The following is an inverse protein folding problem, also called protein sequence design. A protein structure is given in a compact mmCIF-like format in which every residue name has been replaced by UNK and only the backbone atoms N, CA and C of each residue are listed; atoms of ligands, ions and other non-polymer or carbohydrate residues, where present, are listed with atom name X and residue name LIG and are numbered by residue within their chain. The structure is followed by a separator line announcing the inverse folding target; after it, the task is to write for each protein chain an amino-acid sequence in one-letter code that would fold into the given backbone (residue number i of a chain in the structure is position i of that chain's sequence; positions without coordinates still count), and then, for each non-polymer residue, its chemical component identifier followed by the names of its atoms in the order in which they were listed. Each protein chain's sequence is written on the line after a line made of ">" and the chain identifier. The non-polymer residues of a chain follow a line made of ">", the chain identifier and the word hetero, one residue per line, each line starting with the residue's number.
data_IF_853943224065
#
_entry.id   IF_853943224065
#
_cell.length_a   1.000
_cell.length_b   1.000
_cell.length_c   1.000
_cell.angle_alpha   90.00
_cell.angle_beta   90.00
_cell.angle_gamma   90.00
#
_symmetry.space_group_name_H-M   'P 1'
#
loop_
_entity.id
_entity.type
_entity.pdbx_description
1 polymer ?
#
# COMPACT_ATOMS: atom_id res chain seq x y z
N UNK A 1 3.10 33.02 3.55
CA UNK A 1 3.64 31.92 2.81
C UNK A 1 2.70 30.70 2.60
N UNK A 2 2.47 30.47 1.04
CA UNK A 2 1.18 29.14 1.45
C UNK A 2 1.75 28.06 1.60
N UNK A 3 0.88 27.06 2.26
CA UNK A 3 1.75 25.86 3.08
C UNK A 3 0.49 24.91 2.68
N UNK A 4 0.22 23.93 1.86
CA UNK A 4 -0.08 23.02 1.50
C UNK A 4 -0.83 22.47 2.51
N UNK A 5 -2.23 21.71 2.62
CA UNK A 5 -3.07 21.01 3.90
C UNK A 5 -2.63 19.53 3.99
N UNK A 6 -1.48 18.83 4.09
CA UNK A 6 -1.34 17.36 3.86
C UNK A 6 -2.34 16.43 4.66
N UNK A 7 -3.10 17.47 5.29
CA UNK A 7 -4.05 16.11 6.04
C UNK A 7 -5.72 16.77 5.40
N UNK A 8 -5.73 17.10 4.45
CA UNK A 8 -7.01 17.56 3.34
C UNK A 8 -7.01 15.93 2.50
N UNK A 9 -8.05 15.55 2.89
CA UNK A 9 -8.48 14.11 2.16
C UNK A 9 -8.50 14.59 0.55
N UNK A 10 -8.67 15.88 0.36
CA UNK A 10 -9.07 15.74 -1.17
C UNK A 10 -8.09 16.28 -1.79
N UNK A 11 -7.03 17.17 -1.12
CA UNK A 11 -5.87 17.20 -1.33
C UNK A 11 -4.47 15.67 -1.38
N UNK A 12 -4.63 14.99 -0.54
CA UNK A 12 -4.04 14.01 -0.41
C UNK A 12 -4.17 12.61 -1.61
N UNK A 13 -5.33 13.25 -2.32
CA UNK A 13 -6.49 12.08 -3.79
C UNK A 13 -5.61 12.43 -4.83
N UNK A 14 -4.55 13.72 -4.48
CA UNK A 14 -4.40 14.22 -6.04
C UNK A 14 -2.88 13.25 -6.59
N UNK A 15 -3.01 12.21 -7.41
CA UNK A 15 -1.86 11.53 -7.64
C UNK A 15 -0.69 11.54 -8.47
N UNK A 16 -1.72 12.35 -9.48
CA UNK A 16 -0.18 12.91 -10.87
C UNK A 16 -0.08 14.47 -10.88
N UNK A 17 1.07 14.91 -11.27
CA UNK A 17 0.84 16.66 -11.57
C UNK A 17 0.12 17.17 -12.64
N UNK A 18 -0.87 16.64 -12.96
CA UNK A 18 -2.11 16.80 -13.81
C UNK A 18 -3.29 16.70 -13.42
N UNK A 19 -3.37 16.13 -11.74
CA UNK A 19 -4.66 16.35 -10.66
C UNK A 19 -4.02 17.99 -9.91
N UNK A 20 -4.98 18.50 -10.28
CA UNK A 20 -5.21 19.82 -9.66
C UNK A 20 -5.75 20.23 -9.35
N UNK A 21 -5.92 20.98 -7.92
CA UNK A 21 -7.08 22.02 -7.51
C UNK A 21 -6.24 23.38 -7.32
N UNK A 22 -7.46 24.18 -7.26
CA UNK A 22 -7.63 25.50 -7.20
C UNK A 22 -7.72 26.49 -5.80
N UNK A 23 -6.79 27.03 -5.47
CA UNK A 23 -7.06 27.50 -4.29
C UNK A 23 -7.33 29.29 -4.78
N UNK A 24 -8.56 30.07 -4.21
CA UNK A 24 -8.77 31.22 -4.58
C UNK A 24 -8.46 32.01 -3.48
N UNK A 25 -8.13 33.40 -3.48
CA UNK A 25 -7.70 34.21 -2.76
C UNK A 25 -7.90 35.32 -3.16
N UNK A 26 -9.20 36.36 -2.94
CA UNK A 26 -9.56 37.58 -3.23
C UNK A 26 -9.04 38.49 -2.45
N UNK A 27 -8.59 39.75 -3.07
CA UNK A 27 -7.89 41.09 -2.40
C UNK A 27 -8.66 42.24 -2.95
N UNK A 28 -8.36 43.37 -2.13
CA UNK A 28 -9.20 44.75 -2.70
C UNK A 28 -7.65 45.58 -2.66
N UNK A 29 -7.76 46.17 -3.76
CA UNK A 29 -6.71 47.43 -4.02
C UNK A 29 -7.18 48.83 -3.91
N UNK A 30 -7.03 49.66 -3.00
CA UNK A 30 -7.23 51.22 -2.72
C UNK A 30 -6.09 52.28 -3.26
N UNK A 31 -6.66 53.22 -3.75
CA UNK A 31 -5.67 53.99 -4.32
C UNK A 31 -5.46 54.86 -3.30
N UNK A 32 -4.86 55.97 -3.25
CA UNK A 32 -4.98 57.64 -2.13
C UNK A 32 -5.85 58.48 -2.52
N UNK A 33 -6.74 58.27 -3.21
CA UNK A 33 -8.05 58.60 -2.97
C UNK A 33 -9.28 58.25 -2.45
N UNK A 34 -8.96 56.80 -1.95
CA UNK A 34 -10.19 55.49 -1.47
C UNK A 34 -10.68 54.94 -2.63
N UNK A 35 -10.52 55.23 -3.71
CA UNK A 35 -11.08 54.32 -5.12
C UNK A 35 -10.91 52.99 -4.86
N UNK A 36 -11.56 51.95 -4.31
CA UNK A 36 -11.26 50.39 -4.08
C UNK A 36 -11.60 49.55 -5.67
N UNK A 37 -10.63 48.78 -5.80
CA UNK A 37 -11.20 47.10 -7.10
C UNK A 37 -10.50 45.84 -6.45
N UNK A 38 -11.33 45.12 -6.46
CA UNK A 38 -11.36 43.65 -5.99
C UNK A 38 -10.61 42.86 -7.57
N UNK A 39 -9.34 42.22 -7.02
CA UNK A 39 -8.39 40.50 -7.62
C UNK A 39 -8.50 39.61 -7.51
N UNK A 40 -8.02 39.00 -7.84
CA UNK A 40 -8.08 37.61 -7.07
C UNK A 40 -6.71 36.77 -7.79
N UNK A 41 -5.87 35.87 -6.48
CA UNK A 41 -4.79 35.32 -6.29
C UNK A 41 -5.08 33.80 -6.67
N UNK A 42 -4.81 33.34 -7.81
CA UNK A 42 -5.26 31.97 -7.72
C UNK A 42 -3.95 30.93 -7.80
N UNK A 43 -4.31 30.10 -6.82
CA UNK A 43 -2.90 29.40 -6.51
C UNK A 43 -2.72 27.66 -6.72
N UNK A 44 -2.57 27.31 -7.66
CA UNK A 44 -2.39 25.53 -9.03
C UNK A 44 -2.06 24.64 -7.16
N UNK A 45 -2.51 23.58 -7.11
CA UNK A 45 -2.28 22.89 -6.26
C UNK A 45 -2.16 21.50 -7.32
N UNK A 46 -0.74 20.80 -7.42
CA UNK A 46 -0.44 19.74 -8.07
C UNK A 46 -0.66 18.33 -7.39
N UNK A 47 -0.89 17.59 -7.79
CA UNK A 47 -1.07 15.86 -7.12
C UNK A 47 0.59 15.29 -7.32
N UNK A 48 0.86 14.71 -6.33
CA UNK A 48 2.11 13.85 -5.89
C UNK A 48 1.79 12.13 -5.91
N UNK A 49 1.92 11.32 -6.03
CA UNK A 49 2.16 9.71 -6.49
C UNK A 49 2.82 9.75 -4.71
N UNK A 50 1.95 9.44 -3.40
CA UNK A 50 2.54 8.76 -2.24
C UNK A 50 2.56 7.30 -2.33
N UNK A 51 3.35 6.72 -1.20
CA UNK A 51 3.63 5.51 -1.06
C UNK A 51 2.61 4.33 -0.62
N UNK A 52 2.71 3.36 -0.75
CA UNK A 52 2.22 2.73 -0.20
C UNK A 52 2.17 2.21 1.17
N UNK A 53 1.03 2.30 2.15
CA UNK A 53 1.30 2.41 3.55
C UNK A 53 0.98 0.49 3.60
N UNK A 54 1.94 -0.48 4.21
CA UNK A 54 1.98 -1.42 4.40
C UNK A 54 1.67 -1.97 5.72
N UNK A 55 0.95 -3.35 5.94
CA UNK A 55 0.38 -3.38 6.97
C UNK A 55 1.00 -4.97 7.53
N UNK A 56 1.22 -5.58 8.31
CA UNK A 56 1.74 -7.03 8.65
C UNK A 56 0.53 -7.50 8.79
N UNK A 57 1.02 -8.94 8.21
CA UNK A 57 -0.46 -10.23 8.23
C UNK A 57 0.01 -11.58 8.66
N UNK A 58 -0.47 -12.17 9.34
CA UNK A 58 -0.28 -13.32 10.06
C UNK A 58 -1.18 -14.31 9.23
N UNK A 59 -1.19 -15.35 9.41
CA UNK A 59 -1.27 -16.82 8.93
C UNK A 59 -1.30 -18.19 9.54
N UNK A 60 -1.87 -18.73 10.02
CA UNK A 60 -1.95 -19.99 10.14
C UNK A 60 -2.29 -21.39 9.41
N UNK A 61 -0.88 -22.73 9.65
CA UNK A 61 -0.41 -23.33 9.30
C UNK A 61 -0.25 -24.44 10.71
N UNK A 62 -0.59 -25.85 10.03
CA UNK A 62 -1.55 -26.80 10.70
C UNK A 62 -0.59 -28.30 10.09
N UNK A 63 0.18 -28.80 10.45
CA UNK A 63 0.68 -29.63 9.93
C UNK A 63 0.19 -30.84 9.93
N UNK A 64 0.50 -32.21 8.90
CA UNK A 64 -0.07 -33.34 9.27
C UNK A 64 0.64 -34.16 10.00
N UNK A 65 -0.69 -34.88 10.84
CA UNK A 65 -0.60 -35.62 12.19
C UNK A 65 -0.85 -37.32 12.13
N UNK A 66 -1.11 -37.72 13.50
CA UNK A 66 -1.52 -39.05 13.29
C UNK A 66 -0.25 -40.28 13.11
N UNK A 67 -0.87 -41.24 13.44
CA UNK A 67 0.30 -42.58 12.76
C UNK A 67 0.66 -42.51 11.18
N UNK A 68 1.88 -42.13 11.01
CA UNK A 68 2.43 -41.51 9.65
C UNK A 68 1.99 -40.68 9.05
N UNK A 69 1.21 -39.46 9.21
CA UNK A 69 0.98 -38.47 9.16
C UNK A 69 -0.67 -38.88 8.40
N UNK A 70 -1.30 -39.92 8.70
CA UNK A 70 -2.61 -39.97 7.89
C UNK A 70 -3.82 -39.34 8.37
N UNK A 71 -3.49 -37.80 9.14
CA UNK A 71 -4.11 -36.43 9.52
C UNK A 71 -3.79 -35.55 8.74
N UNK A 72 -4.36 -35.38 7.43
CA UNK A 72 -3.91 -33.82 6.82
C UNK A 72 -4.01 -33.07 7.48
N UNK A 73 -2.67 -32.10 7.15
CA UNK A 73 -2.38 -30.95 7.92
C UNK A 73 -3.61 -29.41 6.63
N UNK A 74 -3.39 -28.55 7.34
CA UNK A 74 -4.26 -27.30 6.59
C UNK A 74 -3.05 -26.40 6.39
N UNK A 75 -2.63 -25.85 5.38
CA UNK A 75 -1.65 -24.95 4.90
C UNK A 75 -2.55 -23.66 4.93
N UNK A 76 -1.84 -22.53 5.39
CA UNK A 76 -1.89 -20.61 5.69
C UNK A 76 -2.39 -20.76 4.31
N UNK A 77 -3.67 -19.95 4.30
CA UNK A 77 -3.97 -19.38 2.71
C UNK A 77 -4.34 -17.32 3.44
N UNK A 78 -4.44 -16.58 2.30
CA UNK A 78 -4.57 -14.77 2.52
C UNK A 78 -4.32 -14.06 1.65
N UNK A 79 -4.42 -13.21 1.65
CA UNK A 79 -4.39 -11.81 0.79
C UNK A 79 -3.40 -11.21 1.68
N UNK A 80 -2.04 -10.86 1.43
CA UNK A 80 -1.22 -9.29 2.26
C UNK A 80 -1.63 -8.18 1.86
N UNK A 81 -2.29 -7.88 0.54
CA UNK A 81 -2.71 -6.83 -0.06
C UNK A 81 -3.99 -5.87 0.99
N UNK A 82 -4.86 -6.52 1.59
CA UNK A 82 -6.25 -6.12 1.91
C UNK A 82 -6.00 -5.29 2.78
N UNK A 83 -5.44 -5.50 3.53
CA UNK A 83 -5.36 -4.53 5.03
C UNK A 83 -4.28 -3.12 4.29
N UNK A 84 -3.72 -3.12 3.75
CA UNK A 84 -2.18 -2.28 2.63
C UNK A 84 -3.73 -0.53 2.36
N UNK A 85 -3.02 0.39 2.73
CA UNK A 85 -3.67 1.43 1.81
C UNK A 85 -2.76 2.78 0.78
N UNK A 86 -3.46 2.84 -0.26
CA UNK A 86 -3.05 4.13 -0.95
C UNK A 86 -3.74 5.44 -0.73
N UNK A 87 -3.68 6.23 -0.60
CA UNK A 87 -4.15 7.59 -0.31
C UNK A 87 -4.63 8.26 -1.72
N UNK A 88 -3.82 8.03 -2.45
CA UNK A 88 -4.20 8.33 -4.30
C UNK A 88 -5.06 7.70 -4.95
N UNK A 89 -5.99 8.58 -5.49
CA UNK A 89 -7.42 8.17 -6.12
C UNK A 89 -7.16 7.65 -7.82
N UNK A 90 -7.92 6.06 -7.22
CA UNK A 90 -7.72 5.32 -8.63
C UNK A 90 -6.16 4.39 -8.81
N UNK A 91 -5.48 4.29 -8.06
CA UNK A 91 -4.28 3.82 -7.85
C UNK A 91 -4.23 2.34 -7.36
N UNK A 92 -3.24 1.20 -7.30
CA UNK A 92 -3.51 0.08 -7.29
C UNK A 92 -1.97 -0.78 -6.51
N UNK A 93 -2.70 -1.56 -5.69
CA UNK A 93 -1.28 -1.91 -5.36
C UNK A 93 -1.17 -3.53 -5.70
N UNK A 94 0.56 -3.77 -5.68
CA UNK A 94 0.31 -5.29 -6.12
C UNK A 94 1.75 -5.68 -5.10
N UNK A 95 2.22 -6.70 -5.08
CA UNK A 95 3.18 -7.27 -4.50
C UNK A 95 4.50 -7.69 -5.54
N UNK A 96 5.67 -6.77 -5.28
CA UNK A 96 6.61 -6.50 -6.17
C UNK A 96 8.06 -7.81 -6.00
N UNK A 97 8.05 -7.95 -4.42
CA UNK A 97 9.32 -8.87 -4.24
C UNK A 97 8.63 -9.12 -2.11
N UNK A 98 9.47 -10.25 -2.08
CA UNK A 98 9.39 -11.01 -0.93
C UNK A 98 10.50 -11.87 -0.65
N UNK A 99 11.02 -11.77 0.78
CA UNK A 99 11.88 -12.74 1.28
C UNK A 99 11.78 -13.38 2.52
N UNK A 100 12.35 -14.55 2.53
CA UNK A 100 12.85 -15.16 3.91
C UNK A 100 13.15 -14.53 5.27
N UNK A 101 13.27 -14.37 6.17
CA UNK A 101 13.70 -13.75 7.44
C UNK A 101 15.17 -14.01 7.23
N UNK A 102 15.66 -14.93 6.52
CA UNK A 102 17.40 -15.26 6.28
C UNK A 102 17.36 -13.93 5.29
N UNK A 103 16.68 -13.42 4.59
CA UNK A 103 16.91 -12.45 3.58
C UNK A 103 16.44 -13.30 2.15
N UNK A 104 17.04 -14.43 2.00
CA UNK A 104 16.56 -15.02 0.70
C UNK A 104 15.45 -14.89 -0.16
N UNK A 105 15.50 -14.03 -0.96
CA UNK A 105 14.77 -13.65 -2.17
C UNK A 105 14.03 -14.43 -2.79
N UNK A 106 12.44 -14.92 -2.97
CA UNK A 106 11.81 -15.11 -3.84
C UNK A 106 11.67 -14.39 -4.93
N UNK A 107 10.56 -14.85 -6.11
CA UNK A 107 10.20 -15.24 -7.42
C UNK A 107 8.80 -14.85 -7.20
N UNK A 108 8.01 -13.46 -7.47
CA UNK A 108 6.60 -13.38 -7.61
C UNK A 108 6.23 -14.22 -8.17
N UNK A 109 5.11 -14.68 -7.27
CA UNK A 109 4.52 -16.20 -7.88
C UNK A 109 5.02 -17.42 -8.20
N UNK A 110 6.15 -17.65 -7.59
CA UNK A 110 6.77 -19.03 -7.37
C UNK A 110 7.15 -19.21 -5.79
N UNK A 111 6.76 -20.79 -5.73
CA UNK A 111 7.33 -21.18 -4.20
C UNK A 111 8.79 -20.80 -3.96
N UNK A 112 8.98 -20.30 -2.81
CA UNK A 112 9.89 -19.90 -1.87
C UNK A 112 9.98 -20.73 -0.28
N UNK A 113 11.24 -21.59 -0.39
CA UNK A 113 11.30 -22.11 0.61
C UNK A 113 11.90 -21.68 1.96
N UNK A 114 11.37 -22.08 2.57
CA UNK A 114 11.73 -21.10 4.26
C UNK A 114 11.96 -22.12 5.33
N UNK A 115 12.15 -22.31 6.69
CA UNK A 115 13.11 -22.64 7.67
C UNK A 115 11.90 -24.25 8.02
N UNK A 116 10.76 -24.10 7.96
CA UNK A 116 9.76 -24.87 8.15
C UNK A 116 8.61 -25.56 7.17
N UNK A 117 8.91 -25.09 5.82
CA UNK A 117 7.92 -25.00 4.92
C UNK A 117 8.19 -24.04 3.42
N UNK A 118 6.93 -23.93 2.45
CA UNK A 118 7.23 -23.45 1.37
C UNK A 118 6.18 -21.98 1.25
N UNK A 119 6.59 -21.14 0.94
CA UNK A 119 5.94 -19.78 0.64
C UNK A 119 5.62 -19.63 -0.72
N UNK A 120 4.24 -19.52 -1.42
CA UNK A 120 4.14 -19.18 -2.47
C UNK A 120 3.08 -17.86 -2.63
N UNK A 121 3.56 -16.32 -2.94
CA UNK A 121 3.35 -15.64 -2.77
C UNK A 121 3.04 -14.68 -4.12
N UNK A 122 1.49 -14.09 -4.97
CA UNK A 122 1.45 -13.55 -6.14
C UNK A 122 0.96 -12.31 -6.00
N UNK A 123 1.09 -11.83 -7.38
CA UNK A 123 1.27 -10.36 -7.63
C UNK A 123 0.04 -9.70 -7.09
N UNK A 124 -1.03 -10.26 -6.79
CA UNK A 124 -2.19 -9.99 -6.38
C UNK A 124 -2.36 -9.80 -4.66
N UNK A 125 -1.43 -10.07 -4.29
CA UNK A 125 -1.34 -10.42 -2.81
C UNK A 125 -1.51 -11.58 -2.20
N UNK A 126 -2.31 -12.84 -3.03
CA UNK A 126 -2.54 -14.18 -2.89
C UNK A 126 -1.48 -15.10 -2.23
N UNK A 127 -1.79 -15.37 -1.56
CA UNK A 127 -0.46 -16.22 -0.77
C UNK A 127 -1.20 -17.65 -0.08
N UNK A 128 -0.03 -19.22 -0.20
CA UNK A 128 -0.32 -19.97 0.40
C UNK A 128 1.13 -20.60 0.47
N UNK A 129 0.89 -20.36 2.06
CA UNK A 129 2.06 -21.54 3.30
C UNK A 129 2.10 -23.10 3.21
N UNK A 130 2.63 -23.80 2.90
CA UNK A 130 2.54 -24.97 3.52
C UNK A 130 3.57 -25.81 3.89
N UNK A 131 3.24 -26.05 4.72
CA UNK A 131 4.39 -27.12 6.08
C UNK A 131 4.97 -28.22 5.55
N UNK A 132 6.11 -28.16 5.73
CA UNK A 132 7.20 -28.95 5.37
C UNK A 132 7.06 -30.47 6.36
N UNK A 133 6.26 -31.85 5.68
CA UNK A 133 5.30 -32.53 6.79
C UNK A 133 6.76 -33.51 6.79
N UNK A 134 7.57 -33.38 6.08
CA UNK A 134 9.02 -34.63 6.26
C UNK A 134 10.04 -33.57 7.17
N UNK A 135 10.04 -32.72 7.43
CA UNK A 135 11.16 -31.97 8.16
C UNK A 135 10.68 -33.21 9.63
N UNK A 136 11.69 -34.07 10.15
CA UNK A 136 11.30 -34.28 11.92
C UNK A 136 12.25 -33.41 12.39
N UNK A 137 11.33 -33.47 13.79
CA UNK A 137 11.05 -32.42 14.60
C UNK A 137 12.59 -32.87 15.68
#
# INVERSE_FOLDING_TARGET
>A
QYVVDNNNPVVERLRTNFDTLTDVFTFTVTDAGGLSNAAELHVTIHGRDDAPVAKPDTGEAIEAGGTFNGTPGKPATGNVLINDTDVDAGDTKAVSAFQTAAGAGGTVGASLTGLYGSLTLSANGDYVYNINDALTA
#
